data_IF_092995572593
#
_entry.id   IF_092995572593
#
_cell.length_a   1.000
_cell.length_b   1.000
_cell.length_c   1.000
_cell.angle_alpha   90.00
_cell.angle_beta   90.00
_cell.angle_gamma   90.00
#
_symmetry.space_group_name_H-M   'P 1'
#
loop_
_entity.id
_entity.type
_entity.pdbx_description
1 polymer ?
#
# COMPACT_ATOMS: atom_id res chain seq x y z
N UNK A 1 -6.34 6.94 -22.13
CA UNK A 1 -5.00 7.80 -22.47
C UNK A 1 -4.11 7.38 -22.12
N UNK A 2 -2.73 7.66 -22.21
CA UNK A 2 -1.31 6.71 -21.91
C UNK A 2 -0.44 8.47 -21.21
N UNK A 3 -0.26 8.35 -20.47
CA UNK A 3 0.70 9.26 -19.69
C UNK A 3 1.96 8.62 -19.91
N UNK A 4 2.56 9.79 -20.22
CA UNK A 4 3.76 10.19 -20.40
C UNK A 4 4.49 10.47 -18.85
N UNK A 5 6.30 10.53 -19.36
CA UNK A 5 7.24 10.62 -17.91
C UNK A 5 6.84 11.86 -17.37
N UNK A 6 6.65 13.01 -18.24
CA UNK A 6 6.38 14.81 -18.11
C UNK A 6 5.00 14.59 -17.16
N UNK A 7 4.46 14.00 -18.03
CA UNK A 7 2.64 14.27 -17.33
C UNK A 7 2.83 13.39 -15.91
N UNK A 8 3.63 12.79 -15.60
CA UNK A 8 3.21 11.95 -14.55
C UNK A 8 3.82 12.58 -13.38
N UNK A 9 5.13 13.35 -14.06
CA UNK A 9 5.79 14.17 -13.19
C UNK A 9 4.98 15.68 -12.74
N UNK A 10 4.58 16.14 -13.42
CA UNK A 10 3.53 17.01 -13.52
C UNK A 10 2.29 17.18 -12.56
N UNK A 11 1.67 15.68 -12.73
CA UNK A 11 0.62 15.32 -11.98
C UNK A 11 1.01 15.18 -10.58
N UNK A 12 1.81 14.51 -10.07
CA UNK A 12 2.78 14.56 -8.78
C UNK A 12 2.97 15.49 -8.30
N UNK A 13 3.83 16.56 -8.50
CA UNK A 13 3.64 17.67 -8.48
C UNK A 13 2.65 18.91 -7.54
N UNK A 14 1.51 18.59 -8.78
CA UNK A 14 -0.12 19.23 -7.92
C UNK A 14 -0.62 18.62 -7.03
N UNK A 15 0.04 17.09 -6.42
CA UNK A 15 -1.15 16.30 -5.72
C UNK A 15 -0.04 15.90 -4.97
N UNK A 16 1.59 16.26 -4.65
CA UNK A 16 2.19 15.96 -3.52
C UNK A 16 1.60 16.78 -2.17
N UNK A 17 1.96 16.02 -1.09
CA UNK A 17 2.10 16.85 0.00
C UNK A 17 3.63 16.49 0.77
N UNK A 18 4.32 17.30 1.58
CA UNK A 18 5.20 17.60 2.33
C UNK A 18 4.82 17.19 3.58
N UNK A 19 5.25 15.29 3.81
CA UNK A 19 4.83 15.20 5.16
C UNK A 19 6.40 14.63 5.98
N UNK A 20 6.83 15.47 7.40
CA UNK A 20 8.10 15.59 7.68
C UNK A 20 9.57 15.67 6.37
N UNK A 21 9.80 14.55 6.05
CA UNK A 21 11.14 15.10 4.99
C UNK A 21 10.91 14.38 3.72
N UNK A 22 9.46 13.82 3.54
CA UNK A 22 8.90 12.97 2.32
C UNK A 22 7.76 13.60 1.79
N UNK A 23 8.17 13.19 0.17
CA UNK A 23 6.74 14.11 -0.61
C UNK A 23 5.73 12.74 -1.15
N UNK A 24 4.72 12.70 -0.64
CA UNK A 24 3.60 12.21 -1.51
C UNK A 24 2.40 12.33 -1.62
N UNK A 25 1.69 11.81 -2.74
CA UNK A 25 0.18 11.69 -3.03
C UNK A 25 -0.48 10.72 -2.45
N UNK A 26 -1.66 11.02 -1.61
CA UNK A 26 -2.78 10.00 -0.76
C UNK A 26 -3.17 9.14 -1.36
N UNK A 27 -3.71 7.96 -1.23
CA UNK A 27 -3.85 7.02 -1.58
C UNK A 27 -5.22 7.57 -2.52
N UNK A 28 -6.03 8.05 -1.78
CA UNK A 28 -7.27 8.68 -2.45
C UNK A 28 -7.17 9.43 -4.09
N UNK A 29 -6.28 10.03 -3.84
CA UNK A 29 -5.87 11.03 -4.94
C UNK A 29 -5.10 10.25 -6.26
N UNK A 30 -3.95 9.63 -5.69
CA UNK A 30 -3.95 8.17 -6.69
C UNK A 30 -4.60 7.68 -7.33
N UNK A 31 -5.76 6.99 -6.76
CA UNK A 31 -6.91 6.33 -7.17
C UNK A 31 -7.82 7.32 -7.87
N UNK A 32 -7.84 8.42 -7.46
CA UNK A 32 -8.77 9.64 -8.82
C UNK A 32 -8.29 9.37 -9.75
N UNK A 33 -7.16 9.88 -9.67
CA UNK A 33 -5.82 9.85 -10.99
C UNK A 33 -6.01 8.71 -11.90
N UNK A 34 -5.83 8.07 -11.60
CA UNK A 34 -5.50 6.64 -12.08
C UNK A 34 -6.36 5.45 -12.42
N UNK A 35 -7.12 5.33 -11.12
CA UNK A 35 -8.55 4.20 -11.49
C UNK A 35 -8.27 3.27 -10.09
N UNK A 36 -8.99 2.94 -9.30
CA UNK A 36 -8.82 1.83 -8.37
C UNK A 36 -8.28 0.85 -8.92
N UNK A 37 -8.14 -0.21 -9.77
CA UNK A 37 -7.55 -0.98 -10.67
C UNK A 37 -5.87 -1.13 -11.12
N UNK A 38 -6.04 0.30 -11.53
CA UNK A 38 -4.03 0.85 -11.85
C UNK A 38 -3.25 0.79 -10.20
N UNK A 39 -4.56 1.43 -9.47
CA UNK A 39 -3.55 0.91 -7.83
C UNK A 39 -3.91 -0.37 -7.09
N UNK A 40 -4.35 -0.61 -7.32
CA UNK A 40 -4.30 -2.53 -6.74
C UNK A 40 -3.69 -2.87 -7.52
N UNK A 41 -3.45 -3.13 -8.66
CA UNK A 41 -1.86 -3.91 -9.21
C UNK A 41 -0.91 -3.24 -9.10
N UNK A 42 -0.67 -2.03 -8.81
CA UNK A 42 0.79 -1.00 -8.33
C UNK A 42 1.42 -1.94 -7.11
N UNK A 43 0.23 -2.06 -6.35
CA UNK A 43 0.22 -2.87 -4.75
C UNK A 43 0.81 -4.19 -4.46
N UNK A 44 -0.06 -4.79 -5.98
CA UNK A 44 0.08 -6.24 -5.48
C UNK A 44 1.06 -6.87 -6.40
N UNK A 45 1.49 -6.32 -7.31
CA UNK A 45 2.87 -6.56 -8.26
C UNK A 45 3.68 -5.51 -7.91
N UNK A 46 3.76 -4.55 -7.15
CA UNK A 46 4.71 -3.92 -6.56
C UNK A 46 5.54 -4.66 -5.60
N UNK A 47 7.21 -4.49 -5.56
CA UNK A 47 7.41 -4.76 -4.05
C UNK A 47 6.66 -3.66 -3.00
N UNK A 48 6.36 -4.99 -2.01
CA UNK A 48 5.83 -4.42 -0.55
C UNK A 48 6.77 -2.92 -0.51
N UNK A 49 7.86 -2.77 -0.76
CA UNK A 49 8.58 -1.47 -0.49
C UNK A 49 8.36 -0.51 -1.58
N UNK A 50 7.15 -0.72 -2.22
CA UNK A 50 6.24 0.79 -2.83
C UNK A 50 5.88 1.80 -1.37
N UNK A 51 7.05 2.15 -0.78
CA UNK A 51 7.29 3.28 0.26
C UNK A 51 5.75 3.44 1.06
N UNK A 52 5.03 2.75 1.77
CA UNK A 52 3.86 3.17 2.34
C UNK A 52 4.25 4.20 3.36
N UNK A 53 3.65 4.93 3.68
CA UNK A 53 4.15 5.86 4.60
C UNK A 53 2.37 6.29 4.96
N UNK A 54 2.07 6.55 6.27
CA UNK A 54 1.10 6.85 7.23
C UNK A 54 1.44 8.25 7.14
N UNK A 55 0.13 9.63 6.51
CA UNK A 55 0.14 10.60 7.24
C UNK A 55 -0.56 10.56 7.85
N UNK A 56 -0.13 12.03 9.65
CA UNK A 56 -1.22 12.10 10.46
C UNK A 56 -0.82 11.29 11.86
N UNK A 57 -1.64 11.50 12.71
CA UNK A 57 -1.14 11.11 13.92
C UNK A 57 -1.79 10.17 14.11
N UNK A 58 -0.81 8.98 14.72
CA UNK A 58 -1.08 7.52 14.89
C UNK A 58 -2.52 7.36 15.94
N UNK A 59 -2.15 7.52 17.29
CA UNK A 59 -3.29 8.08 18.03
C UNK A 59 -4.71 8.99 17.28
N UNK A 60 -4.79 9.36 16.50
CA UNK A 60 -5.80 10.28 15.75
C UNK A 60 -6.00 9.69 15.07
N UNK A 61 -7.72 9.04 14.81
CA UNK A 61 -8.30 8.59 13.59
C UNK A 61 -7.96 9.06 11.77
N UNK A 62 -7.01 10.18 12.12
CA UNK A 62 -6.65 10.76 10.36
C UNK A 62 -5.42 10.49 10.31
N UNK A 63 -5.11 9.28 9.47
CA UNK A 63 -3.52 8.70 9.06
C UNK A 63 -4.49 8.34 7.89
N UNK A 64 -3.59 9.00 7.10
CA UNK A 64 -3.95 8.56 5.45
C UNK A 64 -2.97 8.10 4.48
N UNK A 65 -2.79 6.80 4.29
CA UNK A 65 -1.54 6.26 3.54
C UNK A 65 -1.39 7.12 2.29
N UNK A 66 0.03 7.32 1.91
CA UNK A 66 0.47 7.95 0.73
C UNK A 66 1.27 6.98 -0.03
N UNK A 67 1.22 7.47 -1.42
CA UNK A 67 2.29 6.61 -2.15
C UNK A 67 3.72 7.78 -2.49
N UNK A 68 5.00 7.38 -2.24
CA UNK A 68 5.79 8.31 -2.67
C UNK A 68 6.28 8.28 -4.81
N UNK A 69 6.88 9.00 -5.56
CA UNK A 69 7.10 9.35 -6.37
C UNK A 69 7.46 8.01 -6.80
N UNK A 70 8.03 7.31 -6.86
CA UNK A 70 8.44 6.20 -7.05
C UNK A 70 6.92 4.99 -7.18
N UNK A 71 5.75 5.19 -6.07
CA UNK A 71 4.88 4.32 -6.07
C UNK A 71 4.14 5.34 -7.08
N UNK A 72 3.70 6.29 -7.37
CA UNK A 72 3.16 7.02 -8.18
C UNK A 72 3.40 6.76 -9.70
N UNK A 73 4.56 6.33 -9.96
CA UNK A 73 4.96 6.09 -11.28
C UNK A 73 4.47 5.00 -11.86
N UNK A 74 4.42 3.64 -10.74
CA UNK A 74 4.00 2.37 -10.49
C UNK A 74 2.41 2.45 -10.84
N UNK A 75 1.82 2.98 -10.10
CA UNK A 75 0.20 3.41 -10.77
C UNK A 75 -0.08 4.09 -12.00
N UNK A 76 0.66 4.88 -12.23
CA UNK A 76 0.54 4.83 -14.13
C UNK A 76 0.76 4.24 -14.93
N UNK A 77 2.32 3.37 -14.33
CA UNK A 77 2.62 2.33 -15.47
C UNK A 77 1.62 1.56 -15.75
N UNK A 78 1.28 0.91 -14.06
CA UNK A 78 -0.20 -0.05 -14.52
C UNK A 78 -1.67 0.45 -15.50
N UNK A 79 -1.82 1.93 -14.92
CA UNK A 79 -3.12 2.58 -15.82
C UNK A 79 -2.69 2.93 -17.15
N UNK A 80 -1.37 2.66 -17.94
CA UNK A 80 -0.81 3.15 -19.01
C UNK A 80 -1.24 1.39 -19.78
N UNK A 81 -0.79 -0.03 -19.06
CA UNK A 81 -0.77 -1.31 -19.52
C UNK A 81 -2.10 -1.74 -18.75
N UNK A 82 -3.38 -1.34 -18.63
CA UNK A 82 -4.45 -1.26 -18.35
C UNK A 82 -5.20 -0.81 -19.35
N UNK A 83 -4.82 0.62 -20.11
CA UNK A 83 -5.53 1.39 -21.22
C UNK A 83 -4.70 0.93 -21.87
N UNK A 84 -3.47 0.15 -22.69
CA UNK A 84 -3.07 -0.33 -23.84
C UNK A 84 -4.01 -1.47 -23.98
N UNK A 85 -4.39 -2.50 -23.21
CA UNK A 85 -4.63 -3.85 -22.86
C UNK A 85 -6.52 -3.67 -23.41
N UNK A 86 -7.07 -2.47 -23.22
CA UNK A 86 -8.06 -1.71 -23.36
C UNK A 86 -8.18 -1.78 -25.31
N UNK A 87 -7.00 -0.87 -25.54
CA UNK A 87 -7.41 -0.36 -27.28
C UNK A 87 -7.11 -1.68 -27.36
N UNK A 88 -5.85 -3.19 -27.07
CA UNK A 88 -5.56 -3.67 -28.00
C UNK A 88 -7.09 -4.75 -28.11
N UNK A 89 -7.77 -4.99 -26.99
CA UNK A 89 -9.31 -5.38 -26.85
C UNK A 89 -10.15 -4.97 -27.95
N UNK A 90 -10.17 -3.59 -28.41
CA UNK A 90 -11.06 -2.68 -28.67
C UNK A 90 -10.64 -2.83 -30.49
N UNK A 91 -9.40 -3.42 -30.71
CA UNK A 91 -8.62 -3.29 -32.16
C UNK A 91 -9.21 -4.69 -32.72
N UNK A 92 -9.55 -5.58 -31.46
CA UNK A 92 -9.88 -7.14 -32.04
C UNK A 92 -8.48 -8.43 -31.48
N UNK A 93 -7.90 -7.77 -30.68
CA UNK A 93 -6.68 -8.51 -30.38
C UNK A 93 -7.07 -9.31 -29.61
N UNK A 94 -6.69 -10.72 -29.01
CA UNK A 94 -6.75 -11.52 -28.88
C UNK A 94 -5.73 -10.88 -27.14
N UNK A 95 -6.36 -10.76 -26.09
CA UNK A 95 -5.66 -10.67 -25.05
C UNK A 95 -6.15 -11.54 -23.85
N UNK A 96 -4.94 -12.07 -22.99
CA UNK A 96 -5.20 -12.85 -22.10
C UNK A 96 -5.76 -12.49 -21.02
N UNK A 97 -6.91 -12.72 -20.02
CA UNK A 97 -7.31 -12.33 -19.02
C UNK A 97 -6.42 -11.68 -17.82
N UNK A 98 -7.01 -10.47 -17.36
CA UNK A 98 -6.28 -10.04 -16.16
C UNK A 98 -6.27 -11.32 -14.95
N UNK A 99 -4.98 -11.67 -14.06
CA UNK A 99 -5.61 -12.43 -13.00
C UNK A 99 -6.24 -11.82 -11.97
N UNK A 100 -6.81 -12.67 -11.12
CA UNK A 100 -7.61 -11.32 -10.02
C UNK A 100 -6.53 -11.23 -8.84
N UNK A 101 -6.27 -9.67 -9.23
CA UNK A 101 -5.80 -9.09 -8.14
C UNK A 101 -7.07 -8.71 -7.14
N UNK A 102 -7.78 -9.13 -6.55
CA UNK A 102 -9.13 -8.61 -5.67
C UNK A 102 -8.44 -9.06 -4.20
N UNK A 103 -8.55 -8.06 -3.24
CA UNK A 103 -8.12 -8.44 -2.05
C UNK A 103 -9.48 -9.42 -1.79
N UNK A 104 -9.10 -10.67 -1.58
CA UNK A 104 -9.64 -11.68 -0.64
C UNK A 104 -9.24 -11.32 -0.02
N UNK A 105 -9.89 -10.99 1.52
CA UNK A 105 -9.26 -10.92 2.66
C UNK A 105 -8.47 -12.58 3.17
N UNK A 106 -7.28 -12.95 2.22
CA UNK A 106 -6.65 -14.18 2.53
C UNK A 106 -7.14 -14.16 3.91
N UNK A 107 -7.89 -15.40 4.65
CA UNK A 107 -7.79 -15.36 6.49
C UNK A 107 -6.30 -16.21 6.67
N UNK A 108 -4.96 -14.86 6.37
CA UNK A 108 -4.37 -15.54 7.78
C UNK A 108 -5.05 -15.19 8.71
N UNK A 109 -5.51 -16.01 9.37
CA UNK A 109 -5.47 -16.53 10.87
C UNK A 109 -4.26 -15.47 11.76
N UNK A 110 -4.92 -14.49 12.05
CA UNK A 110 -4.46 -14.17 13.12
C UNK A 110 -3.54 -15.11 14.30
N UNK A 111 -2.35 -14.96 14.11
CA UNK A 111 -2.05 -16.35 15.25
C UNK A 111 -2.22 -15.53 16.58
N UNK A 112 -3.19 -16.58 16.86
CA UNK A 112 -3.85 -16.17 18.35
C UNK A 112 -2.56 -16.46 19.62
N UNK A 113 -2.56 -14.90 19.75
CA UNK A 113 -2.02 -14.88 20.82
C UNK A 113 -2.04 -15.68 21.86
N UNK A 114 -0.64 -16.46 21.91
CA UNK A 114 -1.13 -17.57 22.78
C UNK A 114 -1.07 -16.74 24.42
N UNK A 115 -1.90 -16.96 25.10
CA UNK A 115 -2.23 -16.24 26.66
C UNK A 115 -1.20 -17.35 27.03
N UNK A 116 -0.16 -17.41 27.41
CA UNK A 116 0.97 -17.50 28.69
C UNK A 116 0.78 -17.57 29.79
N UNK A 117 -0.10 -18.38 30.47
CA UNK A 117 -0.46 -18.13 31.82
C UNK A 117 0.64 -18.13 32.75
N UNK A 118 1.21 -16.96 32.95
CA UNK A 118 2.76 -16.51 33.76
C UNK A 118 2.62 -16.46 35.26
N UNK A 119 1.09 -17.02 35.88
CA UNK A 119 1.27 -17.08 37.15
C UNK A 119 1.86 -18.33 37.80
N UNK A 120 2.39 -19.30 37.08
CA UNK A 120 3.91 -20.49 37.84
C UNK A 120 5.07 -19.38 37.79
N UNK A 121 5.63 -18.65 37.05
CA UNK A 121 6.71 -17.69 36.59
C UNK A 121 6.76 -17.26 37.81
N UNK A 122 5.85 -16.32 38.63
CA UNK A 122 5.64 -15.37 39.58
C UNK A 122 6.34 -16.31 40.92
N UNK A 123 6.11 -17.43 41.24
CA UNK A 123 6.36 -17.83 42.16
C UNK A 123 7.94 -18.37 42.67
N UNK A 124 8.47 -18.04 41.61
CA UNK A 124 10.41 -18.62 41.72
C UNK A 124 10.82 -17.29 41.83
N UNK A 125 10.11 -16.22 41.73
CA UNK A 125 11.02 -15.05 42.22
C UNK A 125 10.54 -14.65 43.58
N UNK A 126 9.71 -15.02 44.48
CA UNK A 126 9.47 -14.42 45.69
C UNK A 126 10.62 -15.16 46.46
N UNK A 127 11.10 -15.97 46.39
CA UNK A 127 12.28 -16.78 47.14
C UNK A 127 13.52 -15.82 46.95
N UNK A 128 14.12 -14.97 46.18
CA UNK A 128 15.25 -14.62 45.62
C UNK A 128 15.65 -12.98 46.62
N UNK A 129 14.44 -12.56 47.07
CA UNK A 129 15.02 -11.21 48.27
C UNK A 129 14.86 -11.66 49.86
N UNK A 130 16.61 -11.95 49.83
CA UNK A 130 17.07 -12.35 51.34
C UNK A 130 18.46 -12.43 51.05
N UNK A 131 19.03 -11.51 50.58
CA UNK A 131 20.57 -10.95 51.23
C UNK A 131 20.51 -9.36 51.38
N UNK A 132 20.64 -9.60 52.99
CA UNK A 132 21.64 -8.37 53.60
C UNK A 132 21.90 -7.01 52.94
#
# INVERSE_FOLDING_TARGET
>A
MLYDAEQVKLMFDEHAILFYDQEGVTFTDAIRLFGNSAFEWAFHCGERDVDLHLFGDPEMSLCEPFVSYRGFCLVATYANLLELRRMSKDAGMKVDPLPDVSLEPKPKKAPTPKVIDIRPMLKDNAAQQKVR
#
